data_IF_880364149887
#
_entry.id   IF_880364149887
#
_cell.length_a   1.000
_cell.length_b   1.000
_cell.length_c   1.000
_cell.angle_alpha   90.00
_cell.angle_beta   90.00
_cell.angle_gamma   90.00
#
_symmetry.space_group_name_H-M   'P 1'
#
loop_
_entity.id
_entity.type
_entity.pdbx_description
1 polymer ?
#
# COMPACT_ATOMS: atom_id res chain seq x y z
N UNK A 1 37.91 -23.37 10.21
CA UNK A 1 36.99 -21.70 10.49
C UNK A 1 35.79 -22.05 10.57
N UNK A 2 34.57 -21.42 11.41
CA UNK A 2 33.70 -21.41 11.45
C UNK A 2 32.66 -21.15 10.04
N UNK A 3 31.95 -22.05 9.58
CA UNK A 3 31.10 -22.10 8.81
C UNK A 3 29.88 -20.90 8.79
N UNK A 4 29.94 -20.31 8.69
CA UNK A 4 28.85 -19.07 8.54
C UNK A 4 27.82 -19.31 8.07
N UNK A 5 26.70 -19.80 8.29
CA UNK A 5 25.23 -20.62 7.87
C UNK A 5 24.33 -19.15 7.53
N UNK A 6 24.66 -19.01 6.30
CA UNK A 6 24.38 -17.82 5.04
C UNK A 6 22.57 -17.50 5.64
N UNK A 7 22.09 -18.86 5.84
CA UNK A 7 20.65 -19.51 5.72
C UNK A 7 20.09 -18.96 6.96
N UNK A 8 20.89 -18.64 8.39
CA UNK A 8 20.55 -18.03 9.41
C UNK A 8 19.94 -16.67 9.51
N UNK A 9 20.73 -15.94 8.80
CA UNK A 9 20.57 -14.29 8.32
C UNK A 9 19.27 -14.08 8.16
N UNK A 10 18.94 -14.45 6.90
CA UNK A 10 17.72 -14.28 6.50
C UNK A 10 15.91 -14.51 7.24
N UNK A 11 16.06 -14.96 8.44
CA UNK A 11 15.45 -15.39 8.88
C UNK A 11 15.10 -14.59 10.10
N UNK A 12 16.44 -13.56 10.64
CA UNK A 12 16.60 -13.27 11.55
C UNK A 12 15.79 -11.85 11.64
N UNK A 13 15.53 -11.62 10.32
CA UNK A 13 15.13 -9.90 9.99
C UNK A 13 13.19 -9.41 9.91
N UNK A 14 12.45 -10.59 9.36
CA UNK A 14 11.38 -10.66 10.15
C UNK A 14 11.14 -10.73 11.50
N UNK A 15 10.32 -9.74 12.20
CA UNK A 15 10.00 -10.04 13.02
C UNK A 15 8.55 -10.45 13.54
N UNK A 16 7.94 -10.98 14.48
CA UNK A 16 6.88 -10.65 14.95
C UNK A 16 6.43 -9.44 15.60
N UNK A 17 5.50 -9.19 15.42
CA UNK A 17 5.13 -7.51 16.06
C UNK A 17 3.73 -7.52 16.49
N UNK A 18 3.51 -7.27 17.95
CA UNK A 18 2.34 -6.82 18.03
C UNK A 18 2.18 -4.71 17.93
N UNK A 19 0.83 -4.66 17.00
CA UNK A 19 0.97 -3.14 16.86
C UNK A 19 -0.70 -2.62 17.52
N UNK A 20 -0.67 -1.70 18.03
CA UNK A 20 -1.89 -1.24 18.77
C UNK A 20 -2.56 -0.15 17.38
N UNK A 21 -3.86 -0.05 17.23
CA UNK A 21 -4.54 0.45 16.21
C UNK A 21 -4.45 2.19 16.80
N UNK A 22 -4.57 2.92 15.64
CA UNK A 22 -4.38 4.60 16.45
C UNK A 22 -5.68 5.45 17.48
N UNK A 23 -6.65 4.60 17.36
CA UNK A 23 -7.29 4.64 18.01
C UNK A 23 -7.28 3.68 19.35
N UNK A 24 -6.62 2.51 19.62
CA UNK A 24 -6.16 1.98 20.52
C UNK A 24 -7.61 0.84 20.73
N UNK A 25 -8.25 0.45 19.59
CA UNK A 25 -8.96 0.01 20.22
C UNK A 25 -8.70 -1.52 19.73
N UNK A 26 -7.74 -1.93 18.63
CA UNK A 26 -7.62 -3.33 18.31
C UNK A 26 -5.59 -3.24 18.38
N UNK A 27 -5.36 -4.56 18.34
CA UNK A 27 -4.49 -4.82 18.63
C UNK A 27 -3.69 -6.11 17.56
N UNK A 28 -3.27 -5.96 16.83
CA UNK A 28 -2.26 -7.03 15.31
C UNK A 28 -1.11 -7.18 15.56
N UNK A 29 -1.43 -8.95 15.66
CA UNK A 29 0.10 -9.70 15.55
C UNK A 29 0.23 -10.06 14.35
N UNK A 30 1.43 -9.95 13.64
CA UNK A 30 2.09 -10.10 12.37
C UNK A 30 3.79 -9.85 12.17
N UNK A 31 3.64 -10.45 11.03
CA UNK A 31 4.83 -10.52 10.52
C UNK A 31 5.14 -9.30 9.73
N UNK A 32 6.45 -8.39 10.17
CA UNK A 32 7.25 -7.30 9.83
C UNK A 32 8.26 -7.22 9.35
N UNK A 33 8.63 -6.41 8.34
CA UNK A 33 10.34 -6.31 7.86
C UNK A 33 10.24 -4.97 7.79
N UNK A 34 11.25 -4.28 8.13
CA UNK A 34 11.47 -3.34 8.01
C UNK A 34 13.22 -2.57 7.10
N UNK A 35 12.84 -1.68 6.48
CA UNK A 35 14.63 -0.97 5.55
C UNK A 35 14.66 -0.66 7.04
N UNK A 36 16.01 0.08 6.48
CA UNK A 36 17.26 0.73 7.44
C UNK A 36 16.57 1.91 7.73
N UNK A 37 15.40 2.94 6.57
CA UNK A 37 14.96 4.22 6.86
C UNK A 37 13.89 4.19 5.86
N UNK A 38 13.24 5.22 5.98
CA UNK A 38 11.84 5.93 5.12
C UNK A 38 12.30 6.90 3.82
N UNK A 39 11.31 7.23 3.71
CA UNK A 39 11.38 8.07 2.17
C UNK A 39 11.83 9.52 2.79
N UNK A 40 11.33 10.07 4.20
CA UNK A 40 11.81 11.12 4.78
C UNK A 40 13.19 11.16 4.88
N UNK A 41 13.85 10.03 5.05
CA UNK A 41 15.69 10.35 6.01
C UNK A 41 16.29 10.61 4.85
N UNK A 42 17.43 11.80 5.56
CA UNK A 42 18.45 12.33 4.55
C UNK A 42 19.09 11.29 3.18
N UNK A 43 18.99 10.12 3.53
CA UNK A 43 19.79 9.16 3.07
C UNK A 43 18.46 9.13 1.63
N UNK A 44 17.71 8.89 1.53
CA UNK A 44 16.42 8.84 0.53
C UNK A 44 16.17 10.33 -0.04
N UNK A 45 15.85 11.29 0.59
CA UNK A 45 15.61 12.55 0.41
C UNK A 45 14.06 12.40 -0.49
N UNK A 46 13.13 12.09 -0.21
CA UNK A 46 11.82 11.43 -1.17
C UNK A 46 10.78 11.92 -0.33
N UNK A 47 10.55 13.56 0.42
CA UNK A 47 9.35 13.40 1.12
C UNK A 47 8.54 13.59 0.40
N UNK A 48 8.11 13.71 -0.51
CA UNK A 48 6.94 13.80 -1.78
C UNK A 48 7.22 12.29 -2.72
N UNK A 49 7.42 11.31 -2.62
CA UNK A 49 7.90 10.50 -3.53
C UNK A 49 7.53 9.07 -3.76
N UNK A 50 5.55 8.84 -2.35
CA UNK A 50 5.33 8.10 -2.06
C UNK A 50 4.83 7.44 -3.41
N UNK A 51 4.06 8.23 -4.30
CA UNK A 51 4.03 7.52 -6.08
C UNK A 51 4.77 6.72 -6.69
N UNK A 52 6.11 7.75 -7.22
CA UNK A 52 7.12 7.42 -7.70
C UNK A 52 7.71 6.03 -7.26
N UNK A 53 7.91 6.13 -5.68
CA UNK A 53 7.95 5.07 -4.87
C UNK A 53 7.72 3.31 -5.05
N UNK A 54 6.02 3.29 -5.25
CA UNK A 54 5.11 2.55 -5.67
C UNK A 54 4.75 2.10 -6.61
N UNK A 55 5.40 2.61 -7.60
CA UNK A 55 5.91 2.44 -9.09
C UNK A 55 6.74 1.43 -9.27
N UNK A 56 8.34 1.99 -8.45
CA UNK A 56 9.10 1.17 -8.45
C UNK A 56 8.81 0.28 -7.49
N UNK A 57 8.68 0.01 -6.89
CA UNK A 57 8.27 -0.97 -5.73
C UNK A 57 7.14 -2.43 -6.46
N UNK A 58 5.96 -1.71 -7.20
CA UNK A 58 5.05 -2.91 -7.89
C UNK A 58 5.92 -3.01 -9.27
N UNK A 59 6.92 -2.33 -10.10
CA UNK A 59 7.84 -3.22 -11.10
C UNK A 59 8.94 -4.31 -10.13
N UNK A 60 9.70 -3.91 -9.27
CA UNK A 60 10.21 -4.69 -8.75
C UNK A 60 9.75 -6.65 -8.19
N UNK A 61 8.54 -6.27 -7.38
CA UNK A 61 7.82 -7.19 -7.42
C UNK A 61 7.17 -8.24 -8.22
N UNK A 62 6.75 -7.29 -9.68
CA UNK A 62 6.94 -8.04 -10.80
C UNK A 62 7.97 -8.80 -11.05
N UNK A 63 9.43 -8.31 -11.13
CA UNK A 63 10.31 -8.95 -11.57
C UNK A 63 11.44 -9.88 -10.25
N UNK A 64 10.80 -10.62 -9.31
CA UNK A 64 11.04 -10.84 -8.70
C UNK A 64 10.34 -11.78 -7.40
N UNK A 65 10.44 -12.97 -7.69
CA UNK A 65 9.79 -13.79 -6.95
C UNK A 65 9.32 -14.33 -4.90
N UNK A 66 10.58 -13.02 -4.47
CA UNK A 66 10.95 -13.42 -3.01
C UNK A 66 10.70 -12.08 -2.81
N UNK A 67 10.40 -11.61 -1.52
CA UNK A 67 10.46 -10.19 -0.87
C UNK A 67 11.58 -9.86 -0.70
N UNK A 68 12.11 -8.44 -1.13
CA UNK A 68 13.26 -8.15 -1.30
C UNK A 68 14.31 -7.88 0.58
N UNK A 69 15.37 -8.23 0.52
CA UNK A 69 16.45 -8.17 1.62
C UNK A 69 16.25 -6.85 1.59
N UNK A 70 17.29 -6.56 3.47
CA UNK A 70 17.01 -4.94 3.41
C UNK A 70 18.01 -4.21 2.26
N UNK A 71 18.96 -4.78 2.50
CA UNK A 71 19.45 -4.16 1.62
C UNK A 71 18.66 -3.60 0.02
N UNK A 72 18.06 -4.61 -0.45
CA UNK A 72 17.36 -4.21 -1.73
C UNK A 72 15.86 -3.34 -1.60
N UNK A 73 15.78 -3.80 -0.48
CA UNK A 73 14.45 -2.46 -0.04
C UNK A 73 14.85 -1.13 -0.01
N UNK A 74 16.45 -0.81 0.74
CA UNK A 74 17.34 0.50 0.64
C UNK A 74 17.17 1.09 -0.36
N UNK A 75 17.90 0.04 -1.35
CA UNK A 75 18.05 0.74 -2.60
C UNK A 75 16.88 1.35 -3.22
N UNK A 76 15.54 0.14 -3.68
CA UNK A 76 14.55 0.60 -3.91
C UNK A 76 14.25 1.70 -3.51
N UNK A 77 13.91 2.37 -2.60
CA UNK A 77 13.31 3.81 -1.20
C UNK A 77 14.61 4.62 -2.11
N UNK A 78 15.95 4.55 -2.19
CA UNK A 78 16.85 5.51 -2.84
C UNK A 78 16.67 5.73 -4.21
N UNK A 79 16.44 4.69 -5.21
CA UNK A 79 16.31 4.92 -6.66
C UNK A 79 15.02 5.46 -6.90
N UNK A 80 13.81 4.75 -6.24
CA UNK A 80 12.06 5.87 -6.38
C UNK A 80 12.53 7.23 -5.95
N UNK A 81 12.90 7.80 -4.46
CA UNK A 81 13.01 8.37 -4.07
C UNK A 81 14.36 9.61 -5.54
N UNK A 82 15.05 8.78 -5.68
CA UNK A 82 15.74 9.64 -7.16
C UNK A 82 15.12 10.16 -8.08
N UNK A 83 14.38 9.14 -8.74
CA UNK A 83 12.88 9.32 -9.84
C UNK A 83 12.64 10.25 -9.32
N UNK A 84 11.42 10.63 -8.55
CA UNK A 84 11.22 11.52 -8.04
C UNK A 84 11.71 13.11 -7.93
N UNK A 85 13.04 13.27 -7.37
CA UNK A 85 13.85 14.12 -7.45
C UNK A 85 14.05 14.63 -8.95
N UNK A 86 13.83 13.44 -9.94
CA UNK A 86 14.51 14.15 -11.01
C UNK A 86 13.10 15.00 -11.62
N UNK A 87 11.92 14.21 -11.58
CA UNK A 87 10.32 14.36 -12.51
C UNK A 87 10.64 16.13 -11.25
N UNK A 88 10.87 16.29 -10.26
CA UNK A 88 10.36 17.34 -9.27
C UNK A 88 11.33 18.81 -10.01
N UNK A 89 12.33 18.50 -10.97
CA UNK A 89 13.24 19.38 -11.71
C UNK A 89 12.73 19.57 -12.92
N UNK A 90 11.41 19.16 -13.60
CA UNK A 90 10.58 19.48 -14.27
C UNK A 90 9.78 21.05 -14.36
N UNK A 91 10.14 21.55 -15.43
CA UNK A 91 9.16 22.93 -15.01
C UNK A 91 7.54 22.30 -15.56
N UNK A 92 7.63 21.70 -16.33
CA UNK A 92 6.21 21.17 -17.20
C UNK A 92 5.55 20.29 -15.98
N UNK A 93 6.01 19.30 -14.96
CA UNK A 93 5.36 18.90 -13.69
C UNK A 93 5.27 19.41 -12.66
N UNK A 94 6.09 20.74 -12.78
CA UNK A 94 5.89 21.48 -11.12
C UNK A 94 4.71 22.60 -11.37
N UNK A 95 4.43 22.90 -12.89
CA UNK A 95 3.03 23.42 -12.98
C UNK A 95 2.25 22.51 -12.71
N UNK A 96 2.17 21.33 -12.85
CA UNK A 96 0.49 20.55 -13.09
C UNK A 96 0.55 20.35 -11.14
N UNK A 97 1.49 20.03 -10.54
CA UNK A 97 1.72 19.93 -8.94
C UNK A 97 2.56 19.96 -8.50
N UNK A 98 2.46 21.79 -8.05
CA UNK A 98 3.40 22.82 -6.93
C UNK A 98 3.77 22.02 -5.75
N UNK A 99 3.10 21.14 -5.26
CA UNK A 99 3.72 20.70 -3.91
C UNK A 99 4.51 19.36 -4.34
N UNK A 100 4.83 19.09 -5.71
CA UNK A 100 5.71 17.72 -5.90
C UNK A 100 5.13 16.32 -5.52
N UNK A 101 3.81 16.67 -5.16
CA UNK A 101 2.74 15.28 -4.97
C UNK A 101 1.97 14.72 -6.22
N UNK A 102 3.23 14.12 -7.16
CA UNK A 102 2.35 13.57 -8.61
C UNK A 102 1.98 12.48 -8.15
N UNK A 103 0.33 12.51 -9.07
CA UNK A 103 -0.67 11.22 -9.26
C UNK A 103 0.34 10.41 -9.78
N UNK A 104 -0.73 9.35 -10.13
CA UNK A 104 -0.32 7.80 -10.78
C UNK A 104 -0.12 8.11 -12.11
N UNK A 105 -1.02 8.41 -12.53
CA UNK A 105 -1.00 8.93 -14.40
C UNK A 105 0.16 9.41 -15.05
N UNK A 106 0.77 10.42 -14.05
CA UNK A 106 1.91 11.44 -14.43
C UNK A 106 2.81 10.59 -14.42
N UNK A 107 3.02 10.15 -13.03
CA UNK A 107 4.43 9.11 -12.89
C UNK A 107 4.37 7.69 -14.32
N UNK A 108 3.16 7.25 -14.40
CA UNK A 108 3.34 6.34 -15.78
C UNK A 108 3.64 6.87 -17.13
N UNK A 109 3.40 8.10 -17.34
CA UNK A 109 3.91 8.54 -18.22
C UNK A 109 4.65 9.14 -18.21
N UNK A 110 5.65 9.15 -17.35
CA UNK A 110 6.61 10.19 -17.15
C UNK A 110 8.02 8.41 -17.36
N UNK A 111 7.65 7.18 -17.51
CA UNK A 111 8.07 5.92 -17.96
C UNK A 111 9.37 5.84 -17.23
N UNK A 112 9.48 6.13 -15.79
CA UNK A 112 10.36 5.48 -15.10
C UNK A 112 10.38 4.06 -14.64
N UNK A 113 9.60 3.12 -14.86
CA UNK A 113 9.47 2.00 -14.93
C UNK A 113 8.84 1.05 -16.26
N UNK A 114 9.26 0.34 -17.07
CA UNK A 114 7.97 -0.61 -17.81
C UNK A 114 6.95 -1.04 -16.93
N UNK A 115 6.23 -0.15 -16.35
CA UNK A 115 4.68 -0.86 -15.43
C UNK A 115 3.50 -0.06 -16.24
N UNK A 116 2.16 -0.43 -16.20
CA UNK A 116 1.22 0.15 -16.78
C UNK A 116 0.27 -0.42 -16.07
N UNK A 117 -0.80 0.54 -15.93
CA UNK A 117 -2.38 0.35 -14.83
C UNK A 117 -3.18 -0.02 -15.92
N UNK A 118 -4.16 -1.24 -15.88
CA UNK A 118 -5.43 -1.28 -16.90
C UNK A 118 -6.38 -1.11 -16.16
N UNK A 119 -7.55 -0.91 -16.58
CA UNK A 119 -8.69 -0.35 -15.85
C UNK A 119 -9.33 -1.92 -15.39
N UNK A 120 -9.35 -2.56 -15.90
CA UNK A 120 -9.78 -4.31 -15.74
C UNK A 120 -8.72 -4.64 -15.01
N UNK A 121 -9.59 -5.29 -13.60
CA UNK A 121 -9.32 -5.46 -12.09
C UNK A 121 -8.32 -4.17 -11.25
N UNK A 122 -8.99 -3.32 -11.98
CA UNK A 122 -8.95 -2.10 -10.82
C UNK A 122 -9.99 -2.04 -10.34
N UNK A 123 -10.48 -1.34 -9.19
CA UNK A 123 -11.04 -1.26 -7.83
C UNK A 123 -11.26 0.68 -7.65
N UNK A 124 -12.62 1.18 -7.68
CA UNK A 124 -12.44 2.56 -7.12
C UNK A 124 -13.73 2.06 -5.99
N UNK A 125 -13.44 2.51 -4.71
CA UNK A 125 -14.81 2.00 -3.31
C UNK A 125 -14.55 3.44 -2.33
N UNK A 126 -15.29 2.77 -1.58
CA UNK A 126 -14.97 3.81 -0.19
C UNK A 126 -14.69 3.05 1.13
N UNK A 127 -15.01 3.49 2.57
CA UNK A 127 -15.01 2.97 3.53
C UNK A 127 -16.15 3.24 3.67
N UNK A 128 -16.79 2.40 4.24
CA UNK A 128 -18.11 2.67 5.16
C UNK A 128 -19.35 3.07 4.53
N UNK A 129 -19.58 2.92 2.85
CA UNK A 129 -20.08 3.68 2.08
C UNK A 129 -21.92 4.00 2.78
N UNK A 130 -22.39 2.95 3.12
CA UNK A 130 -23.80 2.93 3.57
C UNK A 130 -24.02 3.72 5.18
N UNK A 131 -23.24 3.88 5.73
CA UNK A 131 -22.79 5.28 6.68
C UNK A 131 -23.59 6.78 6.20
N UNK A 132 -23.53 6.83 5.09
CA UNK A 132 -22.84 8.26 4.39
C UNK A 132 -23.84 8.39 3.48
N UNK A 133 -25.09 9.06 3.18
CA UNK A 133 -26.12 9.31 2.30
C UNK A 133 -25.61 10.02 0.88
N UNK A 134 -24.26 10.76 0.77
CA UNK A 134 -23.67 11.38 -0.62
C UNK A 134 -23.17 9.43 -1.10
N UNK A 135 -22.99 8.76 -0.53
CA UNK A 135 -22.46 7.62 -1.05
C UNK A 135 -23.12 6.09 -1.41
N UNK A 136 -24.66 6.34 -1.51
CA UNK A 136 -25.45 5.48 -1.19
C UNK A 136 -25.31 4.67 -2.57
N UNK A 137 -25.03 3.06 -2.83
CA UNK A 137 -25.07 2.16 -4.15
C UNK A 137 -23.63 2.76 -4.60
N UNK A 138 -22.39 2.67 -4.03
CA UNK A 138 -20.95 2.90 -4.00
C UNK A 138 -20.27 2.03 -3.41
N UNK A 139 -19.78 1.29 -4.50
CA UNK A 139 -18.83 -0.22 -3.67
C UNK A 139 -17.90 0.26 -2.56
N UNK A 140 -18.21 -0.36 -1.43
CA UNK A 140 -17.13 -0.37 -0.12
C UNK A 140 -15.59 -1.58 -0.66
N UNK A 141 -15.06 -0.36 0.41
CA UNK A 141 -13.54 -1.46 0.28
C UNK A 141 -13.49 -3.04 0.85
N UNK A 142 -14.74 -3.23 1.61
CA UNK A 142 -15.06 -4.66 2.02
C UNK A 142 -15.28 -5.63 0.51
N UNK A 143 -16.17 -4.94 0.17
CA UNK A 143 -16.62 -5.75 -1.39
C UNK A 143 -15.38 -5.83 -2.21
N UNK A 144 -14.43 -5.03 -2.43
CA UNK A 144 -13.18 -4.79 -3.11
C UNK A 144 -12.41 -5.69 -2.49
N UNK A 145 -12.60 -6.05 -1.51
CA UNK A 145 -11.47 -6.77 -0.91
C UNK A 145 -11.86 -8.41 -1.10
N UNK A 146 -12.99 -8.56 -1.06
CA UNK A 146 -13.87 -10.17 -1.38
C UNK A 146 -13.59 -10.25 -2.74
N UNK A 147 -13.38 -9.10 -3.84
CA UNK A 147 -13.05 -9.43 -5.08
C UNK A 147 -11.71 -9.62 -5.57
N UNK A 148 -10.79 -9.37 -4.63
CA UNK A 148 -9.28 -9.19 -5.01
C UNK A 148 -8.88 -10.80 -4.46
N UNK A 149 -9.21 -11.00 -3.49
CA UNK A 149 -8.72 -12.27 -2.68
C UNK A 149 -9.74 -13.48 -2.76
N UNK A 150 -10.59 -13.26 -4.24
CA UNK A 150 -11.09 -14.13 -4.35
C UNK A 150 -10.42 -15.78 -5.14
N UNK A 151 -10.54 -16.63 -4.87
CA UNK A 151 -9.47 -17.72 -5.50
C UNK A 151 -9.72 -18.49 -6.58
N UNK A 152 -11.18 -17.61 -7.01
CA UNK A 152 -12.41 -18.39 -7.91
C UNK A 152 -11.70 -19.00 -9.38
N UNK A 153 -10.34 -17.76 -9.57
CA UNK A 153 -9.47 -18.04 -11.46
C UNK A 153 -8.18 -18.69 -10.69
N UNK A 154 -8.37 -19.94 -9.94
CA UNK A 154 -6.86 -20.58 -9.98
C UNK A 154 -6.24 -21.30 -10.37
N UNK A 155 -6.41 -20.97 -12.19
CA UNK A 155 -5.55 -21.02 -13.18
C UNK A 155 -4.35 -20.54 -13.35
N UNK A 156 -3.93 -19.19 -12.56
CA UNK A 156 -3.18 -18.93 -12.54
C UNK A 156 -2.12 -18.09 -10.92
N UNK A 157 -1.50 -19.11 -10.47
CA UNK A 157 -1.19 -18.86 -9.35
C UNK A 157 -0.25 -17.62 -8.80
N UNK A 158 -0.22 -16.76 -10.01
CA UNK A 158 0.45 -15.49 -10.10
C UNK A 158 -0.25 -14.55 -9.25
N UNK A 159 0.77 -13.73 -8.35
CA UNK A 159 0.53 -12.54 -7.23
C UNK A 159 -0.33 -11.87 -8.37
N UNK A 160 -1.18 -11.16 -7.25
CA UNK A 160 -1.98 -9.85 -8.09
C UNK A 160 -1.09 -8.90 -7.19
N UNK A 161 -0.47 -7.69 -8.25
CA UNK A 161 -0.16 -6.47 -7.43
C UNK A 161 -0.80 -5.32 -7.79
N UNK A 162 -0.94 -4.42 -6.63
CA UNK A 162 -2.08 -3.30 -6.66
C UNK A 162 -0.73 -1.77 -6.41
N UNK A 163 -1.15 -1.20 -6.77
CA UNK A 163 -0.86 0.09 -6.45
C UNK A 163 -1.95 0.96 -5.70
N UNK A 164 -1.79 1.31 -4.29
CA UNK A 164 -2.99 1.54 -3.55
C UNK A 164 -3.28 2.83 -3.47
N UNK A 165 -3.98 3.92 -3.48
CA UNK A 165 -4.29 5.27 -3.31
C UNK A 165 -5.03 5.63 -2.44
N UNK A 166 -4.86 6.35 -0.87
CA UNK A 166 -5.98 6.99 -0.63
C UNK A 166 -5.68 8.25 0.51
N UNK A 167 -6.33 9.03 -0.03
CA UNK A 167 -5.96 10.58 0.88
C UNK A 167 -4.50 11.11 0.37
N UNK A 168 -4.30 10.70 -1.26
CA UNK A 168 -2.76 11.45 -1.50
C UNK A 168 -1.67 10.62 -1.45
N UNK A 169 -1.59 9.47 -0.47
CA UNK A 169 -0.98 8.65 -0.45
C UNK A 169 -0.96 7.57 -1.07
N UNK A 170 0.07 7.07 -1.56
CA UNK A 170 0.16 5.76 -2.14
C UNK A 170 1.34 4.23 -1.27
N UNK A 171 0.90 3.44 -1.45
CA UNK A 171 1.44 2.14 -0.84
C UNK A 171 1.04 0.68 -1.92
N UNK A 172 1.73 -0.35 -1.69
CA UNK A 172 1.79 -1.07 -2.19
C UNK A 172 1.17 -2.52 -1.99
N UNK A 173 0.30 -3.10 -2.98
CA UNK A 173 -0.79 -4.42 -2.06
C UNK A 173 -0.26 -5.84 -3.09
N UNK A 174 0.19 -6.62 -2.73
CA UNK A 174 0.94 -7.87 -3.06
C UNK A 174 -0.89 -9.04 -2.38
N UNK A 175 -1.35 -9.35 -3.62
CA UNK A 175 -2.39 -10.68 -2.95
C UNK A 175 -1.79 -11.88 -3.74
N UNK A 176 -1.29 -13.07 -2.92
CA UNK A 176 -0.88 -14.18 -3.07
C UNK A 176 -2.49 -15.29 -2.61
N UNK A 177 -2.04 -16.46 -2.66
CA UNK A 177 -2.99 -17.46 -3.00
C UNK A 177 -3.26 -17.61 -0.86
N UNK A 178 -1.90 -17.53 0.02
CA UNK A 178 -1.66 -18.15 0.90
C UNK A 178 -1.40 -16.58 1.62
N UNK A 179 -0.88 -15.84 0.98
CA UNK A 179 -0.57 -14.30 2.12
C UNK A 179 -0.74 -12.84 0.87
N UNK A 180 -1.36 -11.68 2.08
CA UNK A 180 -1.26 -10.91 1.14
C UNK A 180 0.18 -9.78 2.13
N UNK A 181 0.85 -9.05 1.22
CA UNK A 181 1.48 -7.79 2.20
C UNK A 181 1.50 -6.41 1.62
N UNK A 182 1.47 -6.00 2.60
CA UNK A 182 1.37 -3.98 2.59
C UNK A 182 3.27 -3.69 2.31
N UNK A 183 3.40 -3.00 1.53
CA UNK A 183 4.25 -2.16 1.57
C UNK A 183 4.42 -0.89 1.50
N UNK A 184 5.12 -0.26 2.73
CA UNK A 184 4.73 1.41 2.73
C UNK A 184 6.55 1.56 2.77
N UNK A 185 6.45 2.85 2.07
CA UNK A 185 7.71 3.64 2.67
C UNK A 185 7.91 4.84 3.53
N UNK A 186 6.31 5.23 4.06
CA UNK A 186 6.28 6.16 4.92
C UNK A 186 5.73 4.87 6.28
N UNK A 187 6.79 5.13 7.55
CA UNK A 187 6.91 4.83 8.50
C UNK A 187 6.32 4.98 9.20
N UNK A 188 5.80 6.27 9.32
CA UNK A 188 4.57 6.99 10.01
C UNK A 188 3.40 5.83 10.24
N UNK A 189 2.87 5.39 9.25
CA UNK A 189 1.65 4.54 8.37
C UNK A 189 2.02 3.46 9.69
N UNK A 190 2.56 3.11 10.08
CA UNK A 190 2.56 2.06 10.70
C UNK A 190 2.67 2.15 12.14
N UNK A 191 3.29 2.78 12.68
CA UNK A 191 3.48 3.49 14.27
C UNK A 191 3.79 4.90 14.48
N UNK A 192 2.95 5.75 15.17
CA UNK A 192 3.79 7.50 15.21
C UNK A 192 5.45 6.80 15.81
N UNK A 193 6.03 8.00 15.03
CA UNK A 193 7.18 8.04 15.55
C UNK A 193 8.09 7.17 14.40
N UNK A 194 7.24 6.49 13.75
CA UNK A 194 8.45 4.92 13.13
C UNK A 194 9.28 6.25 12.05
N UNK A 195 10.40 5.74 11.71
CA UNK A 195 11.51 6.06 10.62
C UNK A 195 11.84 5.33 9.42
N UNK A 196 11.13 3.98 9.98
CA UNK A 196 11.52 2.93 8.41
C UNK A 196 10.22 2.78 7.74
N UNK A 197 10.65 2.30 6.70
CA UNK A 197 9.83 1.64 5.67
C UNK A 197 9.69 0.36 6.37
N UNK A 198 8.43 -0.28 5.40
CA UNK A 198 7.89 -1.41 5.71
C UNK A 198 7.54 -2.28 5.26
N UNK A 199 7.16 -3.37 5.20
CA UNK A 199 6.57 -5.17 5.03
C UNK A 199 5.74 -5.70 5.75
N UNK A 200 4.76 -5.27 6.01
CA UNK A 200 3.60 -6.33 6.49
C UNK A 200 2.95 -7.52 5.34
N UNK A 201 3.33 -8.69 6.36
CA UNK A 201 2.82 -9.94 5.79
C UNK A 201 2.11 -10.33 6.90
N UNK A 202 0.68 -10.32 5.99
CA UNK A 202 -0.56 -11.45 6.29
C UNK A 202 -0.84 -12.94 5.92
N UNK A 203 -0.66 -13.89 6.96
CA UNK A 203 -0.93 -14.74 7.16
C UNK A 203 -1.75 -15.92 7.61
N UNK A 204 -1.98 -17.03 7.65
CA UNK A 204 -2.65 -17.79 8.70
C UNK A 204 -2.16 -17.55 10.04
N UNK A 205 -0.85 -17.04 9.92
CA UNK A 205 -0.54 -16.50 11.92
C UNK A 205 -1.28 -15.40 12.02
N UNK A 206 -1.68 -14.32 11.39
CA UNK A 206 -1.62 -13.42 11.58
C UNK A 206 -3.27 -12.77 12.34
N UNK A 207 -3.06 -12.44 14.04
CA UNK A 207 -4.14 -12.00 14.46
C UNK A 207 -4.48 -10.81 14.69
N UNK A 208 -5.97 -10.90 14.75
CA UNK A 208 -6.43 -9.43 15.33
C UNK A 208 -7.22 -9.34 16.41
N UNK A 209 -7.12 -8.67 17.80
CA UNK A 209 -8.25 -8.67 18.75
C UNK A 209 -8.25 -7.17 19.21
N UNK A 210 -9.81 -7.34 19.33
CA UNK A 210 -10.39 -5.78 20.15
C UNK A 210 -9.45 -5.43 21.74
N UNK A 211 -9.47 -4.30 21.99
CA UNK A 211 -8.97 -3.80 23.03
C UNK A 211 -9.79 -5.13 24.05
N UNK A 212 -8.79 -5.53 24.81
CA UNK A 212 -9.25 -6.01 26.17
C UNK A 212 -9.17 -4.94 27.66
N UNK A 213 -10.02 -5.65 28.42
CA UNK A 213 -9.45 -5.50 30.02
C UNK A 213 -8.08 -5.62 30.49
N UNK A 214 -7.69 -5.14 31.76
CA UNK A 214 -6.21 -5.28 32.33
C UNK A 214 -5.80 -6.51 32.49
N UNK A 215 -6.94 -7.31 32.46
CA UNK A 215 -6.66 -8.79 32.34
C UNK A 215 -6.96 -9.86 31.43
N UNK A 216 -7.28 -9.62 30.55
CA UNK A 216 -8.22 -10.44 29.33
C UNK A 216 -7.33 -9.87 28.14
N UNK A 217 -7.44 -10.43 27.13
CA UNK A 217 -7.39 -9.77 25.77
C UNK A 217 -8.74 -9.26 24.82
N UNK A 218 -9.10 -8.76 24.74
CA UNK A 218 -10.76 -8.31 24.06
C UNK A 218 -10.47 -9.87 23.23
N UNK A 219 -11.76 -9.74 22.27
CA UNK A 219 -11.96 -10.48 21.47
C UNK A 219 -11.39 -10.59 19.54
N UNK A 220 -11.23 -11.67 19.45
CA UNK A 220 -10.86 -11.92 17.53
C UNK A 220 -11.56 -11.23 16.78
N UNK A 221 -11.09 -10.43 16.17
CA UNK A 221 -11.60 -9.19 15.23
C UNK A 221 -11.68 -10.22 13.66
N UNK A 222 -10.65 -10.50 13.51
CA UNK A 222 -10.21 -11.51 12.30
C UNK A 222 -9.08 -11.79 12.73
N UNK A 223 -8.61 -12.90 11.38
CA UNK A 223 -7.48 -13.87 11.00
C UNK A 223 -7.47 -14.10 10.06
N UNK A 224 -5.86 -14.17 9.68
CA UNK A 224 -5.20 -14.78 8.28
C UNK A 224 -5.38 -13.75 7.76
N UNK A 225 -5.47 -13.61 6.58
CA UNK A 225 -5.28 -12.43 5.30
C UNK A 225 -6.43 -11.66 5.73
N UNK A 226 -7.73 -11.71 6.55
CA UNK A 226 -8.33 -10.80 6.44
C UNK A 226 -7.85 -9.65 7.60
N UNK A 227 -6.80 -9.73 8.17
CA UNK A 227 -6.08 -9.22 9.13
C UNK A 227 -5.56 -7.81 7.95
N UNK A 228 -5.35 -8.02 7.02
CA UNK A 228 -4.84 -6.90 5.81
C UNK A 228 -6.04 -6.09 5.49
N UNK A 229 -7.27 -6.24 5.11
CA UNK A 229 -8.30 -5.22 5.06
C UNK A 229 -8.29 -4.75 6.64
N UNK A 230 -8.63 -5.29 7.06
CA UNK A 230 -8.43 -4.19 9.22
C UNK A 230 -6.92 -3.29 9.23
N UNK A 231 -6.03 -4.23 8.60
CA UNK A 231 -5.01 -3.26 9.13
C UNK A 231 -5.51 -2.09 7.88
N UNK A 232 -5.57 -2.09 6.80
CA UNK A 232 -5.78 -0.86 6.28
C UNK A 232 -7.11 0.05 6.56
N UNK A 233 -8.21 -0.16 7.02
CA UNK A 233 -9.32 0.27 7.59
C UNK A 233 -8.67 1.51 9.19
N UNK A 234 -8.50 0.32 9.44
CA UNK A 234 -8.18 1.22 11.40
C UNK A 234 -7.09 1.53 11.19
N UNK A 235 -5.44 0.72 11.00
CA UNK A 235 -4.19 1.37 11.07
C UNK A 235 -3.70 3.01 10.09
N UNK A 236 -3.70 2.24 8.89
CA UNK A 236 -3.50 3.11 7.91
C UNK A 236 -4.64 4.06 7.60
N UNK A 237 -5.80 3.65 7.33
CA UNK A 237 -7.14 5.17 7.17
C UNK A 237 -7.33 5.49 8.42
N UNK A 238 -7.79 4.77 8.78
CA UNK A 238 -7.63 5.06 10.88
C UNK A 238 -9.22 6.33 10.91
N UNK A 239 -10.20 6.61 9.87
CA UNK A 239 -11.19 7.23 9.63
C UNK A 239 -12.15 7.29 10.71
N UNK A 240 -11.97 8.88 10.84
CA UNK A 240 -13.01 9.11 12.36
C UNK A 240 -14.44 8.80 11.97
N UNK A 241 -15.22 7.70 11.54
CA UNK A 241 -16.64 7.77 11.06
C UNK A 241 -17.58 8.71 12.02
N UNK A 242 -17.34 8.71 12.75
CA UNK A 242 -18.25 9.39 13.90
C UNK A 242 -18.04 10.98 13.71
N UNK A 243 -17.47 11.67 13.77
CA UNK A 243 -17.18 13.09 13.20
C UNK A 243 -17.73 13.05 11.82
N UNK A 244 -17.28 12.33 11.16
CA UNK A 244 -17.29 11.96 9.41
C UNK A 244 -19.11 12.26 9.29
N UNK A 245 -19.97 11.60 9.93
CA UNK A 245 -20.94 11.28 10.08
C UNK A 245 -22.12 12.08 10.36
N UNK A 246 -21.60 13.14 11.80
CA UNK A 246 -21.69 13.99 12.10
C UNK A 246 -22.06 15.60 10.89
N UNK A 247 -20.84 15.77 10.36
CA UNK A 247 -20.13 16.43 9.53
C UNK A 247 -21.15 16.21 8.24
N UNK A 248 -21.55 15.61 7.43
CA UNK A 248 -22.96 15.29 6.79
C UNK A 248 -24.44 15.92 7.01
N UNK A 249 -24.30 15.17 8.26
CA UNK A 249 -25.58 15.31 9.04
C UNK A 249 -25.82 17.05 9.40
N UNK A 250 -25.00 18.06 9.46
CA UNK A 250 -24.81 19.42 9.90
C UNK A 250 -24.79 20.26 8.45
N UNK A 251 -24.33 19.55 7.73
CA UNK A 251 -24.17 20.34 6.34
C UNK A 251 -24.82 19.78 4.65
N UNK A 252 -25.53 18.86 5.20
CA UNK A 252 -26.43 18.33 4.49
C UNK A 252 -25.18 17.60 2.94
N UNK A 253 -26.44 17.26 2.00
CA UNK A 253 -25.94 16.39 0.95
C UNK A 253 -25.15 17.53 -0.01
N UNK A 254 -24.13 18.49 0.49
CA UNK A 254 -23.50 19.24 -0.12
C UNK A 254 -22.34 18.53 -0.48
N UNK A 255 -21.75 18.14 -1.80
CA UNK A 255 -20.48 17.89 -2.00
C UNK A 255 -19.33 18.45 -1.39
N UNK A 256 -18.56 17.16 -0.56
CA UNK A 256 -17.23 18.21 0.17
C UNK A 256 -16.15 17.17 -0.59
N UNK A 257 -15.46 17.75 -1.37
CA UNK A 257 -13.98 17.23 -2.04
C UNK A 257 -13.30 16.69 -0.84
N UNK A 258 -13.14 17.45 0.58
CA UNK A 258 -12.34 16.53 1.57
C UNK A 258 -12.92 15.39 2.05
N UNK A 259 -14.23 15.32 2.40
CA UNK A 259 -15.44 14.41 2.86
C UNK A 259 -14.80 12.73 1.83
N UNK A 260 -14.81 13.29 0.66
CA UNK A 260 -14.53 11.94 -0.78
C UNK A 260 -13.45 11.38 -0.36
N UNK A 261 -12.22 12.67 -0.51
CA UNK A 261 -10.90 12.18 -0.12
C UNK A 261 -10.58 11.30 0.75
N UNK A 262 -11.36 11.41 2.07
CA UNK A 262 -11.31 10.81 3.22
C UNK A 262 -11.82 9.10 3.41
N UNK A 263 -13.02 9.37 2.18
CA UNK A 263 -13.71 8.03 2.38
C UNK A 263 -12.87 7.26 1.39
N UNK A 264 -12.64 7.91 0.21
CA UNK A 264 -12.24 6.94 -1.32
C UNK A 264 -10.99 6.26 -1.08
N UNK A 265 -11.06 5.12 -1.66
CA UNK A 265 -9.56 4.23 -1.83
C UNK A 265 -9.69 3.81 -3.69
N UNK A 266 -8.81 3.69 -3.81
CA UNK A 266 -8.55 3.51 -5.49
C UNK A 266 -7.47 2.28 -5.51
N UNK A 267 -7.87 1.20 -6.16
CA UNK A 267 -6.89 0.07 -5.84
C UNK A 267 -6.49 -0.41 -7.90
N UNK A 268 -5.43 0.28 -8.49
CA UNK A 268 -4.81 0.13 -9.57
C UNK A 268 -4.02 -1.26 -9.60
N UNK A 269 -4.24 -2.16 -10.79
CA UNK A 269 -3.94 -3.33 -11.02
C UNK A 269 -3.08 -3.29 -11.91
N UNK A 270 -1.73 -3.65 -11.39
CA UNK A 270 -0.05 -3.18 -12.27
C UNK A 270 0.13 -4.73 -13.27
N UNK A 271 0.14 -4.06 -14.38
CA UNK A 271 1.33 -5.16 -14.75
C UNK A 271 2.47 -4.59 -15.62
N UNK A 272 3.56 -5.37 -16.02
CA UNK A 272 4.66 -5.02 -16.39
C UNK A 272 3.96 -4.89 -18.14
N UNK A 273 4.65 -3.61 -18.29
CA UNK A 273 4.36 -3.20 -19.63
C UNK A 273 5.68 -4.30 -20.78
N UNK A 274 4.78 -4.88 -21.76
CA UNK A 274 5.01 -5.74 -22.99
C UNK A 274 5.40 -4.69 -24.48
N UNK A 275 5.09 -3.71 -24.38
CA UNK A 275 5.21 -2.88 -25.26
C UNK A 275 6.46 -2.61 -25.49
N UNK A 276 7.48 -2.46 -24.70
CA UNK A 276 8.78 -1.39 -24.66
C UNK A 276 9.45 -3.09 -25.56
N UNK A 277 8.96 -4.48 -25.53
CA UNK A 277 9.53 -5.15 -25.58
C UNK A 277 9.18 -5.54 -27.55
N UNK A 278 7.93 -5.66 -27.85
CA UNK A 278 7.25 -5.57 -29.11
C UNK A 278 7.37 -4.38 -29.89
N UNK A 279 7.95 -3.22 -29.58
CA UNK A 279 8.44 -1.88 -30.29
C UNK A 279 10.31 -2.00 -30.82
N UNK A 280 11.05 -3.93 -30.47
CA UNK A 280 12.30 -3.57 -30.92
C UNK A 280 12.74 -4.71 -31.33
N UNK A 281 11.44 -5.62 -31.94
CA UNK A 281 11.31 -6.51 -32.37
C UNK A 281 10.09 -6.04 -34.32
N UNK A 282 11.48 -5.33 -35.07
CA UNK A 282 10.72 -5.48 -36.18
C UNK A 282 10.34 -3.52 -36.82
N UNK A 283 11.48 -3.53 -37.25
CA UNK A 283 11.61 -2.98 -38.86
C UNK A 283 11.67 -3.92 -39.52
N UNK A 284 11.51 -4.13 -40.68
CA UNK A 284 11.48 -4.72 -42.12
C UNK A 284 12.40 -3.93 -42.33
N UNK A 285 13.05 -4.24 -42.89
CA UNK A 285 14.45 -3.36 -43.83
C UNK A 285 13.92 -3.00 -45.48
#
# INVERSE_FOLDING_TARGET
GPYFDHNKCSASEWETRELRSRDAQAMLKTNVFFASFDQRSKKACGESACTALAVCIAHWLHSNHNMPTRAQFDSLIKRGSSEWRRLSHSDHYLKLFPDKHFDLETVLEANIRPLVVTPQNSYTGFFSPEKFQCLEGAMSFDEIWDEITRNDDVVDHEPRIYIVSWNDHFFVLKVEVDACYVIDTLGERLFEGCRKAFILKFDGSSLMHAKGSKKERGEIVCKGKECCKEFIKRFLAAIPLRQLEEEERNKGTVYNPYFHRKLQIDLHYSLLSSLSSASSIGEPL
#
